data_IF_277933497775
#
_entry.id   IF_277933497775
#
_cell.length_a   1.000
_cell.length_b   1.000
_cell.length_c   1.000
_cell.angle_alpha   90.00
_cell.angle_beta   90.00
_cell.angle_gamma   90.00
#
_symmetry.space_group_name_H-M   'P 1'
#
loop_
_entity.id
_entity.type
_entity.pdbx_description
1 polymer ?
#
# COMPACT_ATOMS: atom_id res chain seq x y z
N UNK A 1 21.99 -1.44 13.39
CA UNK A 1 20.81 -1.90 12.71
C UNK A 1 19.87 -2.21 13.17
N UNK A 2 19.58 -2.02 15.12
CA UNK A 2 18.31 -1.83 15.51
C UNK A 2 17.65 -0.27 15.16
N UNK A 3 18.43 0.94 14.77
CA UNK A 3 17.80 1.99 14.95
C UNK A 3 17.09 2.49 13.27
N UNK A 4 17.42 1.55 12.38
CA UNK A 4 17.34 1.25 11.36
C UNK A 4 16.21 0.73 11.38
N UNK A 5 15.56 -0.20 11.78
CA UNK A 5 14.80 -1.47 11.98
C UNK A 5 13.65 -0.78 12.40
N UNK A 6 13.89 0.06 13.51
CA UNK A 6 12.61 0.72 14.26
C UNK A 6 12.56 2.07 13.13
N UNK A 7 13.04 2.60 12.55
CA UNK A 7 13.00 3.49 11.27
C UNK A 7 12.04 3.10 9.96
N UNK A 8 12.55 1.71 9.89
CA UNK A 8 11.59 0.87 8.63
C UNK A 8 10.24 0.81 9.03
N UNK A 9 10.10 0.45 10.00
CA UNK A 9 8.90 -0.55 10.50
C UNK A 9 7.94 0.73 11.06
N UNK A 10 8.65 1.67 11.45
CA UNK A 10 7.47 3.49 11.52
C UNK A 10 7.41 3.96 10.27
N UNK A 11 8.26 4.11 9.23
CA UNK A 11 7.52 4.46 7.98
C UNK A 11 7.14 3.33 7.54
N UNK A 12 6.84 1.90 7.69
CA UNK A 12 5.78 1.11 7.06
C UNK A 12 4.41 1.19 7.69
N UNK A 13 4.69 1.15 9.10
CA UNK A 13 3.21 1.28 10.06
C UNK A 13 2.26 2.61 9.58
N UNK A 14 3.43 4.21 9.67
CA UNK A 14 2.93 5.18 9.09
C UNK A 14 2.73 5.30 8.00
N UNK A 15 3.13 4.92 7.24
CA UNK A 15 3.33 5.10 5.47
C UNK A 15 1.89 4.63 4.56
N UNK A 16 1.45 3.14 5.60
CA UNK A 16 -0.09 2.81 5.22
C UNK A 16 -1.15 3.35 6.34
N UNK A 17 -0.99 3.82 7.20
CA UNK A 17 -2.10 4.60 8.27
C UNK A 17 -2.20 5.92 7.82
N UNK A 18 -1.22 6.73 6.76
CA UNK A 18 -0.96 8.11 6.37
C UNK A 18 -2.01 8.62 5.46
N UNK A 19 -2.07 7.06 4.71
CA UNK A 19 -3.20 7.81 3.20
C UNK A 19 -4.76 7.49 2.96
N UNK A 20 -4.94 7.40 4.55
CA UNK A 20 -6.29 7.49 4.78
C UNK A 20 -6.71 9.57 4.92
N UNK A 21 -5.78 9.82 5.26
CA UNK A 21 -5.87 11.67 5.89
C UNK A 21 -6.21 12.31 4.47
N UNK A 22 -5.87 12.27 3.40
CA UNK A 22 -5.94 12.80 1.76
C UNK A 22 -7.46 12.12 1.31
N UNK A 23 -7.08 10.75 1.70
CA UNK A 23 -8.57 10.24 1.37
C UNK A 23 -9.83 10.83 1.62
N UNK A 24 -9.62 11.13 2.65
CA UNK A 24 -10.81 11.63 3.63
C UNK A 24 -11.08 12.88 3.53
N UNK A 25 -9.94 14.10 3.26
CA UNK A 25 -10.13 15.42 2.88
C UNK A 25 -10.57 15.97 1.66
N UNK A 26 -9.37 15.20 0.76
CA UNK A 26 -9.26 16.16 -0.44
C UNK A 26 -9.77 14.63 -1.60
N UNK A 27 -10.49 13.31 -1.39
CA UNK A 27 -11.01 12.53 -2.19
C UNK A 27 -9.96 12.20 -3.21
N UNK A 28 -8.46 12.02 -2.25
CA UNK A 28 -7.72 11.44 -3.31
C UNK A 28 -6.78 10.21 -2.21
N UNK A 29 -6.79 9.32 -2.67
CA UNK A 29 -5.94 7.63 -1.93
C UNK A 29 -5.11 7.86 -1.90
N UNK A 30 -4.38 8.79 -0.57
CA UNK A 30 -2.90 8.68 -0.12
C UNK A 30 -1.80 7.52 -0.41
N UNK A 31 -2.11 6.31 -0.58
CA UNK A 31 -2.19 5.33 -0.38
C UNK A 31 -3.05 4.23 -1.96
N UNK A 32 -2.42 3.31 -2.64
CA UNK A 32 -3.55 2.82 -3.44
C UNK A 32 -4.17 1.86 -2.63
N UNK A 33 -3.82 1.65 -1.34
CA UNK A 33 -4.79 0.60 0.08
C UNK A 33 -6.34 1.46 0.30
N UNK A 34 -5.91 3.20 0.29
CA UNK A 34 -6.69 4.23 0.97
C UNK A 34 -7.93 4.17 0.02
N UNK A 35 -7.93 3.62 -1.41
CA UNK A 35 -9.08 3.91 -2.08
C UNK A 35 -10.61 3.78 -1.44
N UNK A 36 -10.50 2.93 -0.75
CA UNK A 36 -12.13 1.95 -0.49
C UNK A 36 -12.41 3.26 0.71
N UNK A 37 -11.43 4.19 1.61
CA UNK A 37 -11.27 4.96 2.58
C UNK A 37 -11.99 6.15 1.87
N UNK A 38 -12.02 6.62 0.23
CA UNK A 38 -12.71 7.69 0.23
C UNK A 38 -14.05 7.52 0.06
N UNK A 39 -14.57 6.54 -0.54
CA UNK A 39 -15.84 6.25 -0.20
C UNK A 39 -17.24 6.99 0.71
N UNK A 40 -16.36 6.60 1.79
CA UNK A 40 -17.30 6.81 3.08
C UNK A 40 -16.76 8.21 3.64
N UNK A 41 -15.58 7.79 3.78
CA UNK A 41 -14.45 9.14 4.48
C UNK A 41 -14.62 10.78 4.10
N UNK A 42 -14.49 10.57 2.65
CA UNK A 42 -14.78 11.97 2.23
C UNK A 42 -16.67 12.35 2.02
N UNK A 43 -17.32 11.69 1.96
CA UNK A 43 -18.93 12.23 2.03
C UNK A 43 -19.05 12.38 3.68
N UNK A 44 -18.13 11.69 4.77
CA UNK A 44 -18.34 12.28 5.92
C UNK A 44 -17.99 13.68 6.20
N UNK A 45 -16.73 13.96 5.50
CA UNK A 45 -16.05 15.34 5.76
C UNK A 45 -16.89 16.53 4.82
N UNK A 46 -17.21 15.85 3.77
CA UNK A 46 -18.52 17.17 3.63
C UNK A 46 -19.53 17.06 3.89
N UNK A 47 -20.03 16.61 4.74
CA UNK A 47 -21.01 16.89 5.86
C UNK A 47 -20.93 17.46 6.96
N UNK A 48 -19.26 17.87 6.89
CA UNK A 48 -18.89 18.77 8.44
C UNK A 48 -18.22 17.57 8.95
N UNK A 49 -17.98 16.53 9.17
CA UNK A 49 -17.99 15.52 10.03
C UNK A 49 -16.49 14.96 9.95
N UNK A 50 -15.63 16.00 9.33
CA UNK A 50 -14.23 15.47 9.25
C UNK A 50 -13.20 14.84 9.92
N UNK A 51 -13.39 15.06 10.98
CA UNK A 51 -12.47 15.36 12.28
C UNK A 51 -12.68 13.71 13.10
N UNK A 52 -14.38 13.12 12.80
CA UNK A 52 -14.85 12.63 13.15
C UNK A 52 -14.27 11.50 12.25
N UNK A 53 -14.83 11.26 10.99
CA UNK A 53 -14.22 10.50 10.32
C UNK A 53 -12.73 9.99 10.20
N UNK A 54 -11.61 10.71 10.27
CA UNK A 54 -10.32 11.15 10.70
C UNK A 54 -10.06 10.06 11.82
N UNK A 55 -10.89 10.33 13.00
CA UNK A 55 -10.52 9.83 14.33
C UNK A 55 -11.14 8.24 14.02
N UNK A 56 -12.62 7.74 13.57
CA UNK A 56 -12.91 6.80 12.99
C UNK A 56 -11.67 5.74 12.40
N UNK A 57 -11.26 6.45 11.53
CA UNK A 57 -10.38 5.90 10.45
C UNK A 57 -9.16 5.49 11.32
N UNK A 58 -8.41 5.73 12.03
CA UNK A 58 -7.25 6.21 12.78
C UNK A 58 -7.54 4.91 13.87
N UNK A 59 -9.01 4.96 14.34
CA UNK A 59 -9.20 4.18 15.32
C UNK A 59 -9.30 2.54 14.75
N UNK A 60 -9.82 2.83 13.56
CA UNK A 60 -9.94 1.52 12.77
C UNK A 60 -8.43 0.97 12.36
N UNK A 61 -8.03 1.64 11.75
CA UNK A 61 -6.06 1.45 11.59
C UNK A 61 -5.72 0.65 12.68
N UNK A 62 -5.60 1.40 13.69
CA UNK A 62 -5.09 1.14 15.13
C UNK A 62 -5.73 -0.39 15.63
N UNK A 63 -6.72 -0.86 15.69
CA UNK A 63 -7.19 -1.76 16.00
C UNK A 63 -6.68 -3.09 14.72
N UNK A 64 -6.86 -2.74 13.19
CA UNK A 64 -6.69 -3.31 12.72
C UNK A 64 -4.85 -4.26 12.78
N UNK A 65 -3.99 -3.17 12.85
CA UNK A 65 -2.48 -2.97 13.27
C UNK A 65 -2.24 -4.01 14.41
N UNK A 66 -3.27 -3.80 15.50
CA UNK A 66 -2.97 -4.64 16.65
C UNK A 66 -3.39 -6.17 16.40
N UNK A 67 -4.48 -6.51 15.66
CA UNK A 67 -5.19 -7.78 15.51
C UNK A 67 -4.15 -8.37 14.82
N UNK A 68 -3.51 -7.82 12.96
CA UNK A 68 -2.76 -8.70 12.63
C UNK A 68 -1.34 -8.64 13.45
N UNK A 69 -0.52 -7.74 14.57
CA UNK A 69 0.42 -7.92 14.90
C UNK A 69 0.23 -9.24 16.00
N UNK A 70 -0.69 -9.52 16.24
CA UNK A 70 -1.49 -10.62 17.07
C UNK A 70 -0.98 -12.63 16.40
N UNK A 71 -1.35 -12.33 15.20
CA UNK A 71 -1.72 -12.90 13.85
C UNK A 71 0.07 -13.76 13.65
N UNK A 72 0.65 -12.02 13.53
CA UNK A 72 2.16 -12.01 13.30
C UNK A 72 3.02 -13.44 13.95
N UNK A 73 2.70 -12.52 15.19
CA UNK A 73 3.44 -13.49 16.33
C UNK A 73 3.16 -14.18 16.57
N UNK A 74 2.07 -14.85 16.23
CA UNK A 74 1.54 -16.40 16.60
C UNK A 74 1.64 -17.12 15.16
N UNK A 75 1.18 -16.59 14.07
CA UNK A 75 1.30 -17.45 12.86
C UNK A 75 3.28 -17.55 12.55
N UNK A 76 4.16 -16.78 12.20
CA UNK A 76 4.98 -16.25 11.82
C UNK A 76 6.10 -17.78 12.48
N UNK A 77 6.18 -17.92 13.34
CA UNK A 77 6.94 -19.26 13.89
C UNK A 77 6.06 -20.65 13.92
N UNK A 78 5.32 -20.95 13.67
CA UNK A 78 4.51 -22.17 13.18
C UNK A 78 4.99 -22.12 12.05
N UNK A 79 4.57 -20.99 10.48
CA UNK A 79 5.00 -21.35 9.27
C UNK A 79 6.24 -21.38 9.26
N UNK A 80 7.67 -20.21 9.81
CA UNK A 80 8.57 -20.73 9.84
C UNK A 80 9.12 -22.20 10.22
N UNK A 81 8.63 -22.87 10.87
CA UNK A 81 8.68 -24.01 11.84
C UNK A 81 8.68 -24.96 10.55
N UNK A 82 7.57 -25.36 10.02
CA UNK A 82 6.80 -25.68 8.87
C UNK A 82 8.26 -25.59 7.60
N UNK A 83 8.38 -24.41 7.43
CA UNK A 83 9.38 -24.26 6.40
C UNK A 83 10.76 -24.42 6.02
N UNK A 84 11.15 -24.78 7.87
CA UNK A 84 12.70 -25.26 7.93
C UNK A 84 12.28 -26.92 7.40
N UNK A 85 11.41 -27.20 7.45
CA UNK A 85 11.46 -28.72 6.81
C UNK A 85 11.27 -28.93 5.69
N UNK A 86 10.99 -27.96 4.73
CA UNK A 86 10.81 -27.70 2.70
C UNK A 86 12.50 -28.37 2.91
N UNK A 87 12.23 -29.10 1.90
CA UNK A 87 13.51 -29.83 0.11
C UNK A 87 13.61 -28.53 -0.05
N UNK A 88 14.63 -28.53 -1.22
CA UNK A 88 14.65 -28.15 -2.40
C UNK A 88 13.65 -27.81 -2.77
N UNK A 89 12.89 -28.85 -3.61
CA UNK A 89 11.50 -29.14 -4.29
C UNK A 89 10.66 -28.59 -3.50
N UNK A 90 10.13 -28.26 -2.69
CA UNK A 90 8.83 -27.64 -1.64
C UNK A 90 9.15 -26.27 -2.16
N UNK A 91 10.42 -25.73 -1.49
CA UNK A 91 10.85 -24.40 -2.05
C UNK A 91 10.34 -23.53 -3.27
N UNK A 92 10.88 -24.67 -4.56
CA UNK A 92 11.00 -24.50 -5.60
C UNK A 92 9.50 -24.22 -5.65
N UNK A 93 8.51 -25.19 -5.25
CA UNK A 93 7.36 -25.39 -5.66
C UNK A 93 6.45 -23.82 -4.75
N UNK A 94 7.11 -23.47 -3.84
CA UNK A 94 6.16 -22.15 -3.42
C UNK A 94 6.65 -20.91 -3.95
N UNK A 95 7.40 -21.18 -5.12
CA UNK A 95 8.13 -20.08 -5.26
C UNK A 95 7.56 -20.07 -6.48
N UNK A 96 7.05 -20.97 -7.34
CA UNK A 96 6.33 -21.59 -8.30
C UNK A 96 5.02 -20.92 -8.60
N UNK A 97 4.58 -21.68 -7.22
CA UNK A 97 2.94 -20.57 -6.96
C UNK A 97 2.95 -19.48 -6.47
N UNK A 98 3.70 -18.68 -5.58
CA UNK A 98 3.55 -17.31 -5.99
C UNK A 98 3.72 -16.55 -7.26
N UNK A 99 4.31 -17.44 -7.76
CA UNK A 99 4.53 -16.89 -9.66
C UNK A 99 3.35 -17.18 -9.90
N UNK A 100 2.41 -17.99 -9.43
CA UNK A 100 1.20 -18.69 -10.75
C UNK A 100 0.06 -17.78 -9.66
N UNK A 101 0.55 -17.25 -8.78
CA UNK A 101 -0.74 -16.63 -8.08
C UNK A 101 -0.62 -15.33 -8.51
N UNK A 102 0.54 -14.47 -8.75
CA UNK A 102 0.67 -13.06 -9.20
C UNK A 102 0.21 -13.29 -10.83
N UNK A 103 0.43 -13.44 -11.64
CA UNK A 103 -0.05 -14.51 -12.77
C UNK A 103 -1.55 -14.17 -12.52
N UNK A 104 -2.17 -15.39 -11.49
CA UNK A 104 -3.69 -15.27 -11.55
C UNK A 104 -4.37 -14.09 -10.76
N UNK A 105 -3.49 -13.02 -10.20
CA UNK A 105 -3.90 -11.54 -9.61
C UNK A 105 -3.58 -10.55 -10.84
N UNK A 106 -3.17 -10.67 -11.98
CA UNK A 106 -3.43 -10.07 -12.87
C UNK A 106 -4.32 -9.72 -13.89
N UNK A 107 -5.19 -9.71 -13.02
CA UNK A 107 -6.32 -9.35 -13.81
C UNK A 107 -7.18 -9.58 -15.59
N UNK A 108 -6.93 -10.81 -15.43
CA UNK A 108 -7.32 -11.07 -17.49
C UNK A 108 -5.95 -10.97 -17.97
N UNK A 109 -4.95 -10.58 -17.88
CA UNK A 109 -3.85 -10.61 -18.41
C UNK A 109 -2.32 -11.71 -17.94
N UNK A 110 -3.13 -12.44 -17.91
CA UNK A 110 -2.12 -13.83 -16.64
C UNK A 110 -0.93 -13.91 -17.83
N UNK A 111 -1.07 -14.28 -19.12
CA UNK A 111 0.06 -14.73 -19.92
C UNK A 111 1.22 -13.49 -19.89
N UNK A 112 0.72 -11.84 -19.42
CA UNK A 112 2.09 -10.95 -19.33
C UNK A 112 2.26 -10.97 -18.24
N UNK A 113 1.66 -11.12 -17.16
CA UNK A 113 1.68 -11.61 -15.78
C UNK A 113 3.34 -12.30 -15.45
N UNK A 114 2.95 -13.86 -16.40
CA UNK A 114 3.78 -14.33 -16.43
C UNK A 114 5.47 -14.50 -17.57
N UNK A 115 5.01 -13.60 -18.04
CA UNK A 115 6.24 -13.20 -18.89
C UNK A 115 7.05 -12.15 -18.46
N UNK A 116 6.61 -11.09 -17.72
CA UNK A 116 7.34 -10.28 -16.49
C UNK A 116 7.79 -11.13 -15.42
N UNK A 117 7.48 -12.09 -14.94
CA UNK A 117 7.60 -12.85 -13.75
C UNK A 117 9.26 -13.21 -14.71
N UNK A 118 9.08 -13.85 -15.81
CA UNK A 118 9.98 -14.87 -16.49
C UNK A 118 11.04 -14.25 -16.92
N UNK A 119 10.81 -12.78 -17.00
CA UNK A 119 11.87 -12.09 -17.56
C UNK A 119 12.58 -11.36 -15.94
N UNK A 120 12.11 -11.45 -14.85
CA UNK A 120 12.22 -11.02 -13.39
C UNK A 120 13.29 -12.08 -12.97
N UNK A 121 13.30 -13.62 -13.45
CA UNK A 121 13.86 -14.49 -13.02
C UNK A 121 15.22 -14.18 -14.05
N UNK A 122 14.65 -13.72 -15.22
CA UNK A 122 15.72 -14.13 -16.17
C UNK A 122 17.10 -13.09 -15.84
N UNK A 123 16.57 -11.42 -15.25
CA UNK A 123 17.31 -10.27 -14.73
C UNK A 123 17.71 -10.85 -14.02
N UNK A 124 17.45 -11.49 -12.59
CA UNK A 124 17.97 -11.85 -11.36
C UNK A 124 19.32 -12.55 -12.01
N UNK A 125 19.38 -13.90 -12.77
CA UNK A 125 20.35 -14.80 -13.38
C UNK A 125 21.54 -13.56 -13.77
N UNK A 126 21.48 -12.71 -14.14
CA UNK A 126 22.47 -11.90 -15.27
C UNK A 126 23.57 -11.48 -13.63
N UNK A 127 24.46 -12.18 -13.53
CA UNK A 127 25.68 -12.11 -12.83
C UNK A 127 26.74 -12.71 -13.49
N UNK A 128 27.69 -12.40 -12.42
CA UNK A 128 29.30 -13.27 -12.34
C UNK A 128 28.60 -14.54 -11.78
N UNK A 129 29.11 -15.70 -11.67
CA UNK A 129 28.95 -16.54 -10.91
C UNK A 129 30.04 -17.37 -10.21
N UNK A 130 29.85 -17.32 -9.06
CA UNK A 130 31.05 -17.10 -7.63
C UNK A 130 31.63 -18.05 -8.35
N UNK A 131 31.67 -19.47 -8.72
CA UNK A 131 32.40 -20.69 -9.13
C UNK A 131 33.20 -20.82 -9.77
N UNK A 132 32.85 -20.54 -10.54
CA UNK A 132 33.79 -20.23 -12.08
C UNK A 132 33.86 -18.57 -12.42
N UNK A 133 33.46 -17.55 -11.86
CA UNK A 133 34.16 -16.77 -12.35
C UNK A 133 33.72 -16.19 -14.24
N UNK A 134 32.61 -16.89 -14.13
CA UNK A 134 32.08 -16.97 -16.03
C UNK A 134 30.95 -15.88 -15.12
N UNK A 135 30.89 -15.09 -16.93
CA UNK A 135 29.21 -13.59 -16.71
C UNK A 135 29.05 -14.19 -17.23
N UNK A 136 26.89 -14.68 -16.55
CA UNK A 136 26.10 -15.02 -17.48
C UNK A 136 25.25 -14.37 -17.78
N UNK A 137 24.82 -14.12 -19.04
CA UNK A 137 24.13 -12.97 -20.16
C UNK A 137 24.60 -11.45 -19.81
N UNK A 138 25.28 -11.24 -19.67
CA UNK A 138 26.05 -10.37 -19.19
C UNK A 138 26.72 -9.61 -20.58
N UNK A 139 26.19 -8.43 -21.07
CA UNK A 139 26.99 -8.02 -22.39
C UNK A 139 28.62 -7.65 -21.39
N UNK A 140 29.54 -7.89 -22.82
CA UNK A 140 30.85 -7.80 -22.64
C UNK A 140 31.17 -6.16 -22.02
N UNK A 141 30.61 -5.11 -22.62
CA UNK A 141 30.55 -3.91 -22.26
C UNK A 141 30.13 -3.44 -20.89
N UNK A 142 29.36 -4.40 -20.26
CA UNK A 142 28.68 -4.07 -18.88
C UNK A 142 29.42 -5.10 -17.68
N UNK A 143 30.59 -5.88 -18.15
CA UNK A 143 31.03 -6.69 -17.11
C UNK A 143 31.58 -6.32 -16.35
N UNK A 144 32.14 -4.96 -15.89
CA UNK A 144 32.80 -4.43 -14.94
C UNK A 144 32.04 -4.27 -14.40
N UNK A 145 30.67 -3.45 -14.71
CA UNK A 145 29.72 -3.02 -13.57
C UNK A 145 28.67 -4.07 -13.44
N UNK A 146 28.04 -5.23 -13.52
CA UNK A 146 27.29 -6.24 -13.54
C UNK A 146 27.73 -6.95 -12.79
N UNK A 147 29.01 -7.11 -12.31
CA UNK A 147 29.93 -8.43 -11.43
C UNK A 147 28.99 -8.99 -10.27
N UNK A 148 27.87 -7.72 -9.90
CA UNK A 148 27.60 -8.22 -8.55
C UNK A 148 25.91 -8.48 -8.88
N UNK A 149 25.77 -8.28 -10.22
CA UNK A 149 24.26 -8.42 -11.24
C UNK A 149 23.24 -6.95 -10.94
N UNK A 150 21.97 -7.23 -10.59
CA UNK A 150 20.98 -6.33 -10.94
C UNK A 150 20.85 -6.47 -9.07
N UNK A 151 21.30 -4.61 -8.28
CA UNK A 151 20.52 -4.85 -6.95
C UNK A 151 19.36 -4.73 -6.45
N UNK A 152 18.87 -6.08 -5.78
CA UNK A 152 17.42 -5.84 -5.21
C UNK A 152 16.59 -4.55 -4.66
N UNK A 153 17.61 -3.82 -4.24
CA UNK A 153 17.26 -1.97 -3.56
C UNK A 153 17.24 -1.65 -4.98
N UNK A 154 17.97 -1.10 -5.67
CA UNK A 154 18.13 0.08 -6.54
C UNK A 154 16.50 -0.62 -7.41
N UNK A 155 16.52 -1.78 -7.91
CA UNK A 155 15.46 -2.18 -8.54
C UNK A 155 14.43 -1.74 -8.11
N UNK A 156 13.72 -2.44 -7.08
CA UNK A 156 12.42 -2.06 -6.16
C UNK A 156 12.47 -0.46 -5.67
N UNK A 157 13.28 0.19 -5.92
CA UNK A 157 13.13 1.89 -5.21
C UNK A 157 12.27 2.29 -7.36
N UNK A 158 13.29 1.72 -8.34
CA UNK A 158 12.60 2.39 -9.50
C UNK A 158 11.50 1.63 -9.91
N UNK A 159 11.33 0.52 -9.57
CA UNK A 159 9.70 -0.21 -9.94
C UNK A 159 8.68 0.42 -9.34
N UNK A 160 8.75 0.34 -7.90
CA UNK A 160 7.56 1.10 -6.69
C UNK A 160 7.86 2.34 -6.69
N UNK A 161 9.00 3.04 -6.49
CA UNK A 161 8.92 4.11 -5.50
C UNK A 161 9.06 5.51 -7.22
N UNK A 162 9.87 5.16 -7.99
CA UNK A 162 9.84 6.15 -9.00
C UNK A 162 9.06 6.03 -9.86
N UNK A 163 8.43 4.83 -10.32
CA UNK A 163 7.11 4.90 -11.16
C UNK A 163 6.00 5.37 -10.66
N UNK A 164 5.80 4.76 -9.42
CA UNK A 164 4.42 5.82 -8.83
C UNK A 164 4.38 7.39 -9.05
N UNK A 165 5.97 8.18 -8.13
CA UNK A 165 6.30 9.13 -8.49
C UNK A 165 5.72 9.75 -9.95
N UNK A 166 6.37 9.26 -10.85
CA UNK A 166 6.18 9.53 -12.36
C UNK A 166 4.35 9.25 -12.69
N UNK A 167 3.95 8.26 -11.94
CA UNK A 167 2.79 8.37 -12.41
C UNK A 167 1.66 9.52 -11.57
N UNK A 168 2.17 9.51 -10.39
CA UNK A 168 1.10 11.07 -10.29
C UNK A 168 1.39 11.91 -10.43
N UNK A 169 2.94 12.15 -11.07
CA UNK A 169 3.00 13.60 -11.73
C UNK A 169 2.68 13.80 -12.86
N UNK A 170 1.91 12.71 -13.59
CA UNK A 170 1.20 12.66 -14.87
C UNK A 170 -0.52 13.10 -14.37
N UNK A 171 -0.89 12.38 -13.50
CA UNK A 171 -2.05 12.56 -12.80
C UNK A 171 -2.26 13.87 -12.08
N UNK A 172 -1.47 14.46 -11.81
CA UNK A 172 -1.55 15.53 -10.66
C UNK A 172 -1.53 16.71 -11.68
N UNK A 173 -0.59 16.77 -12.62
CA UNK A 173 -0.54 17.80 -13.50
C UNK A 173 -2.03 17.72 -13.92
N UNK A 174 -2.70 17.39 -14.20
CA UNK A 174 -4.35 17.50 -14.36
C UNK A 174 -5.15 17.84 -13.68
N UNK A 175 -4.39 17.74 -12.27
CA UNK A 175 -5.47 18.17 -10.99
C UNK A 175 -4.97 19.40 -10.54
N UNK A 176 -5.33 20.42 -11.16
CA UNK A 176 -5.05 21.63 -10.50
C UNK A 176 -6.02 22.15 -9.15
N UNK A 177 -5.26 21.48 -7.69
CA UNK A 177 -5.84 22.02 -6.60
C UNK A 177 -5.80 23.10 -6.09
N UNK A 178 -7.73 23.72 -6.03
CA UNK A 178 -7.77 24.76 -5.89
C UNK A 178 -7.78 24.75 -4.20
N UNK A 179 -7.55 25.94 -3.68
CA UNK A 179 -7.95 25.89 -2.15
C UNK A 179 -9.47 25.64 -1.77
N UNK A 180 -10.24 25.78 -2.60
CA UNK A 180 -11.89 25.32 -2.47
C UNK A 180 -12.30 23.93 -2.51
N UNK A 181 -11.02 22.93 -3.19
CA UNK A 181 -11.44 21.48 -3.44
C UNK A 181 -11.00 20.54 -1.68
N UNK A 182 -10.56 21.71 -0.64
CA UNK A 182 -10.27 21.11 0.56
C UNK A 182 -11.38 21.54 1.83
N UNK A 183 -11.90 19.92 2.20
CA UNK A 183 -12.85 20.33 2.89
C UNK A 183 -12.30 21.19 4.19
N UNK A 184 -12.50 22.14 4.60
CA UNK A 184 -12.63 22.51 6.11
C UNK A 184 -12.83 21.31 7.04
N UNK A 185 -11.98 21.07 7.93
CA UNK A 185 -11.61 19.92 9.23
C UNK A 185 -13.03 20.75 10.24
N UNK A 186 -14.43 20.53 9.68
CA UNK A 186 -15.03 21.15 10.71
C UNK A 186 -15.56 19.95 11.85
N UNK A 187 -16.13 20.38 13.25
CA UNK A 187 -16.31 19.43 14.09
C UNK A 187 -18.01 19.55 14.53
N UNK A 188 -18.91 19.00 13.42
CA UNK A 188 -20.19 19.01 13.72
C UNK A 188 -20.66 17.95 14.57
N UNK A 189 -20.22 16.76 14.41
CA UNK A 189 -20.48 15.69 15.27
C UNK A 189 -18.87 15.52 15.93
N UNK A 190 -18.98 15.46 17.38
CA UNK A 190 -17.83 14.80 17.88
C UNK A 190 -17.56 12.95 17.83
N UNK A 191 -16.90 12.72 17.69
CA UNK A 191 -16.34 11.41 18.30
C UNK A 191 -16.31 10.86 19.49
N UNK A 192 -17.11 9.86 19.04
CA UNK A 192 -16.88 8.73 20.61
C UNK A 192 -17.06 7.12 20.50
N UNK A 193 -16.08 6.87 21.10
CA UNK A 193 -15.32 5.67 20.59
C UNK A 193 -16.95 4.59 21.04
N UNK A 194 -17.71 4.30 21.82
CA UNK A 194 -18.61 3.81 22.20
C UNK A 194 -19.44 3.88 21.27
N UNK A 195 -20.02 4.79 20.75
CA UNK A 195 -21.44 5.19 19.43
C UNK A 195 -21.20 5.16 18.10
N UNK A 196 -19.44 5.63 17.92
CA UNK A 196 -19.37 4.99 16.60
C UNK A 196 -18.55 3.47 16.45
N UNK A 197 -18.73 2.71 17.19
CA UNK A 197 -17.79 1.21 17.04
C UNK A 197 -19.09 0.50 17.88
N UNK A 198 -20.54 1.04 18.22
CA UNK A 198 -20.91 0.12 19.06
C UNK A 198 -21.88 -0.59 17.56
N UNK A 199 -21.61 -1.90 17.92
CA UNK A 199 -22.10 -3.23 16.72
C UNK A 199 -21.35 -3.20 15.55
N UNK A 200 -20.16 -2.50 15.65
CA UNK A 200 -19.17 -2.89 14.72
C UNK A 200 -17.82 -3.34 15.10
N UNK A 201 -17.99 -4.19 16.37
CA UNK A 201 -16.80 -5.16 16.64
C UNK A 201 -16.18 -6.43 15.67
N UNK A 202 -17.77 -6.82 15.34
CA UNK A 202 -17.53 -7.95 14.77
C UNK A 202 -16.75 -8.06 13.08
N UNK A 203 -17.52 -6.47 12.41
CA UNK A 203 -16.77 -5.85 11.53
C UNK A 203 -15.34 -5.39 11.59
N UNK A 204 -14.98 -4.83 12.71
CA UNK A 204 -13.60 -4.72 12.71
C UNK A 204 -12.61 -5.85 12.66
N UNK A 205 -13.42 -6.95 14.03
CA UNK A 205 -12.39 -8.63 13.81
C UNK A 205 -12.54 -9.29 12.37
N UNK A 206 -13.68 -9.25 11.72
CA UNK A 206 -13.75 -9.74 10.58
C UNK A 206 -12.50 -9.16 9.13
N UNK A 207 -13.11 -7.74 9.30
CA UNK A 207 -12.28 -7.06 8.34
C UNK A 207 -10.38 -6.96 8.32
N UNK A 208 -10.17 -6.85 10.00
CA UNK A 208 -8.96 -6.85 9.98
C UNK A 208 -8.25 -8.36 9.85
N UNK A 209 -9.14 -9.42 9.91
CA UNK A 209 -8.17 -10.69 9.63
C UNK A 209 -8.48 -10.98 7.97
N UNK A 210 -9.64 -10.48 7.54
CA UNK A 210 -9.67 -10.37 6.03
C UNK A 210 -8.48 -9.88 5.43
N UNK A 211 -8.24 -8.25 6.01
CA UNK A 211 -6.74 -8.12 5.75
C UNK A 211 -5.32 -8.50 5.55
N UNK A 212 -5.57 -9.25 7.22
CA UNK A 212 -4.44 -10.14 6.86
C UNK A 212 -4.53 -11.37 6.23
N UNK A 213 -5.08 -11.86 6.10
CA UNK A 213 -5.02 -13.07 5.37
C UNK A 213 -4.68 -12.79 3.26
N UNK A 214 -5.31 -11.51 3.08
CA UNK A 214 -4.86 -10.66 1.82
C UNK A 214 -3.43 -10.39 1.79
N UNK A 215 -2.64 -10.15 3.06
CA UNK A 215 -1.29 -9.74 3.37
C UNK A 215 -0.67 -10.91 3.12
N UNK A 216 -0.76 -12.30 3.72
CA UNK A 216 -0.36 -13.53 3.71
C UNK A 216 -0.01 -13.89 2.02
N UNK A 217 -0.90 -13.74 1.18
CA UNK A 217 -1.08 -14.06 -0.13
C UNK A 217 0.20 -13.16 -0.63
N UNK A 218 0.85 -13.47 -1.49
CA UNK A 218 1.76 -12.59 -2.26
C UNK A 218 0.93 -12.14 -3.51
N UNK A 219 1.88 -10.61 -3.38
CA UNK A 219 0.94 -10.13 -4.70
C UNK A 219 -0.42 -9.55 -4.39
N UNK A 220 -0.88 -9.70 -3.81
CA UNK A 220 -2.57 -9.09 -3.41
C UNK A 220 -2.48 -7.85 -3.17
N UNK A 221 -1.98 -7.39 -2.34
CA UNK A 221 -1.53 -6.03 -2.01
C UNK A 221 -2.80 -5.13 -0.88
N UNK A 222 -2.80 -3.92 -0.59
CA UNK A 222 -3.70 -2.79 0.16
C UNK A 222 -4.71 -3.09 -0.81
N UNK A 223 -4.75 -2.46 -1.86
CA UNK A 223 -6.26 -2.12 -2.27
C UNK A 223 -7.01 -3.52 -2.48
N UNK A 224 -6.65 -4.95 -2.90
CA UNK A 224 -7.60 -5.93 -2.87
C UNK A 224 -8.01 -5.86 -1.48
N UNK A 225 -7.16 -6.16 -0.93
CA UNK A 225 -7.72 -6.71 0.79
C UNK A 225 -8.59 -5.68 0.89
N UNK A 226 -8.63 -4.08 0.81
CA UNK A 226 -9.92 -3.24 1.42
C UNK A 226 -10.80 -3.34 0.66
N UNK A 227 -10.51 -3.41 -0.65
CA UNK A 227 -12.11 -3.34 -1.48
C UNK A 227 -12.82 -4.91 -1.38
N UNK A 228 -12.16 -5.84 -1.22
CA UNK A 228 -12.56 -7.19 -0.59
C UNK A 228 -13.54 -7.23 0.95
N UNK A 229 -12.84 -6.02 2.15
CA UNK A 229 -13.15 -6.10 2.82
C UNK A 229 -14.31 -4.85 3.23
N UNK A 230 -14.33 -3.80 2.29
CA UNK A 230 -15.45 -2.76 2.29
C UNK A 230 -17.11 -3.53 1.28
N UNK A 231 -16.50 -4.22 0.07
CA UNK A 231 -17.54 -5.04 -0.16
C UNK A 231 -18.33 -6.30 0.49
N UNK A 232 -17.61 -6.75 2.06
CA UNK A 232 -18.07 -8.18 2.52
C UNK A 232 -19.04 -7.27 3.84
N UNK A 233 -18.46 -6.04 4.45
CA UNK A 233 -18.80 -4.87 4.89
C UNK A 233 -20.40 -4.65 4.16
N UNK A 234 -20.23 -4.13 2.98
CA UNK A 234 -21.49 -3.80 2.60
C UNK A 234 -22.66 -5.34 1.97
N UNK A 235 -22.29 -6.18 1.67
CA UNK A 235 -22.90 -7.40 1.93
C UNK A 235 -23.53 -7.99 3.49
N UNK A 236 -22.35 -7.82 4.55
CA UNK A 236 -23.36 -8.17 5.72
C UNK A 236 -23.95 -6.97 6.41
N UNK A 237 -24.11 -5.97 6.36
CA UNK A 237 -24.62 -4.17 6.66
C UNK A 237 -26.14 -4.83 6.63
N UNK A 238 -26.53 -4.34 7.82
CA UNK A 238 -28.89 -4.83 7.87
C UNK A 238 -28.73 -3.61 6.72
N UNK A 239 -28.15 -2.10 6.45
CA UNK A 239 -28.38 -0.93 5.28
C UNK A 239 -27.06 -1.10 4.55
N UNK A 240 -27.12 -1.82 3.24
CA UNK A 240 -25.71 -2.12 2.41
C UNK A 240 -25.93 -0.65 1.45
N UNK A 241 -27.28 -0.08 1.06
CA UNK A 241 -27.75 0.84 0.49
C UNK A 241 -27.12 2.20 1.02
N UNK A 242 -26.64 2.20 2.81
CA UNK A 242 -26.19 3.58 3.17
C UNK A 242 -24.25 3.73 2.60
N UNK A 243 -23.94 2.33 2.42
CA UNK A 243 -22.28 2.23 2.08
C UNK A 243 -21.83 3.33 0.96
N UNK A 244 -21.04 3.68 1.03
CA UNK A 244 -20.64 5.06 0.00
C UNK A 244 -21.29 5.96 0.11
N UNK A 245 -22.27 6.64 0.98
CA UNK A 245 -22.70 7.79 1.06
C UNK A 245 -22.33 8.17 2.58
N UNK A 246 -21.12 8.12 3.08
CA UNK A 246 -20.85 8.27 4.35
C UNK A 246 -20.98 7.86 5.98
N UNK A 247 -21.05 6.68 5.95
CA UNK A 247 -21.32 6.14 7.06
C UNK A 247 -20.06 5.37 7.60
N UNK A 248 -19.56 5.30 9.36
CA UNK A 248 -18.81 4.84 9.66
C UNK A 248 -18.27 3.34 9.30
N UNK A 249 -19.42 2.75 8.90
CA UNK A 249 -19.29 1.30 8.65
C UNK A 249 -18.10 1.05 7.41
N UNK A 250 -18.45 1.51 6.56
CA UNK A 250 -17.73 1.50 5.41
C UNK A 250 -16.26 2.15 5.84
N UNK A 251 -16.30 2.85 6.30
CA UNK A 251 -14.93 3.36 6.92
C UNK A 251 -14.00 2.82 7.66
N UNK A 252 -14.79 2.21 8.76
CA UNK A 252 -14.33 1.00 9.65
C UNK A 252 -13.80 -0.23 8.64
N UNK A 253 -14.33 -0.99 8.39
CA UNK A 253 -13.66 -2.12 6.95
C UNK A 253 -12.58 -1.92 6.34
N UNK A 254 -12.71 -1.09 5.74
CA UNK A 254 -11.72 0.15 4.64
C UNK A 254 -10.58 0.01 5.37
N UNK A 255 -9.90 0.93 6.23
CA UNK A 255 -9.08 1.27 7.47
C UNK A 255 -8.60 -0.05 8.23
N UNK A 256 -9.56 -0.88 8.71
CA UNK A 256 -9.67 -2.24 9.63
C UNK A 256 -8.51 -3.35 8.82
N UNK A 257 -8.64 -3.42 7.28
CA UNK A 257 -8.00 -4.46 6.23
C UNK A 257 -7.04 -3.70 6.20
N UNK A 258 -6.81 -2.24 6.04
CA UNK A 258 -5.87 -1.77 5.10
C UNK A 258 -4.37 -1.90 6.17
N UNK A 259 -4.94 -1.53 7.35
CA UNK A 259 -3.63 -1.98 8.79
C UNK A 259 -3.42 -3.42 8.74
N UNK A 260 -4.44 -4.52 9.00
CA UNK A 260 -4.51 -5.45 8.99
C UNK A 260 -3.50 -6.09 8.23
N UNK A 261 -3.42 -5.67 7.43
CA UNK A 261 -2.26 -6.23 6.23
C UNK A 261 -1.28 -6.25 6.41
N UNK A 262 -0.71 -5.15 7.07
CA UNK A 262 0.52 -4.62 7.72
C UNK A 262 1.38 -5.94 7.90
N UNK A 263 0.76 -6.43 9.30
CA UNK A 263 1.37 -7.76 9.92
C UNK A 263 1.13 -9.18 9.08
N UNK A 264 0.18 -8.93 8.24
CA UNK A 264 0.20 -10.24 7.08
C UNK A 264 0.94 -10.30 6.45
N UNK A 265 1.19 -9.14 5.80
CA UNK A 265 2.36 -8.84 4.85
C UNK A 265 3.58 -9.26 5.29
N UNK A 266 3.80 -9.49 6.82
CA UNK A 266 5.34 -9.89 7.06
C UNK A 266 5.04 -11.00 7.50
N UNK A 267 4.27 -11.96 7.59
CA UNK A 267 4.25 -13.19 7.88
C UNK A 267 5.12 -14.27 6.72
N UNK A 268 4.59 -13.67 5.36
CA UNK A 268 5.57 -14.70 4.53
C UNK A 268 6.90 -14.11 4.35
N UNK A 269 7.16 -12.41 4.40
CA UNK A 269 8.10 -12.38 4.20
C UNK A 269 9.36 -12.32 5.65
N UNK A 270 9.22 -12.65 6.86
CA UNK A 270 10.13 -12.96 8.19
C UNK A 270 9.82 -14.71 7.65
N UNK A 271 9.10 -15.52 7.76
CA UNK A 271 9.19 -17.06 7.25
C UNK A 271 9.63 -17.70 6.01
N UNK A 272 9.25 -16.91 5.14
CA UNK A 272 9.85 -17.83 3.81
C UNK A 272 10.61 -16.49 2.81
N UNK A 273 10.69 -15.31 3.00
CA UNK A 273 11.53 -14.12 2.43
C UNK A 273 10.86 -13.88 1.27
N UNK A 274 9.51 -14.35 1.01
CA UNK A 274 8.48 -13.53 0.35
C UNK A 274 7.69 -12.59 0.64
N UNK A 275 8.14 -11.79 -0.10
CA UNK A 275 7.29 -10.50 0.26
C UNK A 275 5.46 -10.70 -0.13
N UNK A 276 4.66 -10.05 0.62
CA UNK A 276 3.28 -10.02 0.37
C UNK A 276 2.87 -8.81 -0.32
N UNK A 277 3.37 -7.81 -0.15
CA UNK A 277 2.84 -6.40 -0.84
C UNK A 277 3.82 -5.92 -1.81
N UNK A 278 4.10 -4.54 -2.55
CA UNK A 278 4.88 -3.88 -2.93
C UNK A 278 6.08 -3.24 -1.34
N UNK A 279 4.96 -3.03 -0.58
CA UNK A 279 6.03 -2.14 0.37
C UNK A 279 6.99 -2.81 0.85
N UNK A 280 6.43 -4.54 1.17
CA UNK A 280 6.77 -5.45 2.11
C UNK A 280 8.45 -6.22 1.10
N UNK A 281 8.05 -5.88 -0.14
CA UNK A 281 9.00 -6.15 -1.25
C UNK A 281 10.19 -4.65 -0.63
N UNK A 282 10.23 -3.38 -1.01
CA UNK A 282 10.85 -3.01 -0.79
C UNK A 282 11.52 -3.18 0.94
N UNK A 283 10.77 -3.42 1.68
CA UNK A 283 11.36 -3.66 3.09
C UNK A 283 12.44 -4.45 2.77
N UNK A 284 11.76 -5.97 2.43
CA UNK A 284 13.09 -6.98 2.22
C UNK A 284 14.38 -6.47 2.11
N UNK A 285 14.63 -5.34 0.58
CA UNK A 285 15.90 -4.67 0.28
C UNK A 285 16.30 -4.01 1.34
N UNK A 286 15.79 -3.85 2.39
CA UNK A 286 15.85 -2.60 3.42
C UNK A 286 16.72 -3.67 4.26
N UNK A 287 16.29 -4.33 5.09
CA UNK A 287 16.54 -5.48 5.43
C UNK A 287 17.83 -6.11 5.21
N UNK A 288 17.98 -6.51 3.88
CA UNK A 288 19.27 -6.97 2.99
C UNK A 288 20.58 -6.42 3.60
N UNK A 289 20.18 -4.55 3.28
CA UNK A 289 20.85 -3.87 3.43
C UNK A 289 21.76 -3.54 4.98
N UNK A 290 20.86 -3.77 5.48
CA UNK A 290 21.39 -4.02 7.56
C UNK A 290 21.75 -5.75 7.76
N UNK A 291 22.10 -6.37 6.82
CA UNK A 291 22.93 -7.54 7.17
C UNK A 291 21.57 -8.74 7.50
N UNK A 292 20.02 -8.26 7.56
CA UNK A 292 19.08 -8.89 7.75
C UNK A 292 18.35 -10.00 6.81
N UNK A 293 19.02 -11.13 7.01
CA UNK A 293 18.70 -11.91 5.90
C UNK A 293 17.34 -12.61 6.76
N UNK A 294 16.33 -12.31 5.84
CA UNK A 294 14.69 -12.93 6.17
C UNK A 294 14.81 -14.47 5.73
N UNK A 295 13.64 -15.08 5.95
CA UNK A 295 13.25 -16.41 5.61
C UNK A 295 13.07 -17.51 7.02
N UNK A 296 13.45 -18.90 6.54
CA UNK A 296 12.85 -19.82 7.19
C UNK A 296 13.47 -19.79 8.66
N UNK A 297 14.79 -19.44 8.52
CA UNK A 297 15.81 -19.34 9.81
C UNK A 297 16.10 -18.51 10.24
N UNK A 298 15.03 -17.26 9.68
CA UNK A 298 15.61 -15.77 10.48
C UNK A 298 14.85 -16.28 11.96
N UNK A 299 14.09 -16.54 12.33
CA UNK A 299 13.74 -16.34 13.69
C UNK A 299 14.42 -17.27 14.87
N UNK A 300 15.00 -18.50 13.72
CA UNK A 300 15.74 -19.39 15.12
C UNK A 300 17.03 -18.78 15.23
N UNK A 301 17.77 -18.03 14.07
CA UNK A 301 18.96 -17.61 13.91
C UNK A 301 18.88 -16.19 14.53
N UNK A 302 18.23 -15.51 14.91
CA UNK A 302 17.88 -14.14 14.98
C UNK A 302 16.84 -13.74 15.81
N UNK A 303 17.12 -14.80 17.32
CA UNK A 303 15.65 -13.95 18.15
C UNK A 303 15.12 -13.06 18.62
N UNK A 304 16.41 -12.10 18.97
CA UNK A 304 16.39 -10.92 19.50
C UNK A 304 15.56 -10.12 18.47
N UNK A 305 16.40 -10.23 17.25
CA UNK A 305 15.89 -9.14 16.18
C UNK A 305 14.07 -9.40 15.81
N UNK A 306 13.58 -10.62 15.85
CA UNK A 306 12.20 -11.79 15.78
C UNK A 306 11.42 -10.53 17.02
N UNK A 307 12.13 -10.82 18.28
CA UNK A 307 11.30 -10.06 19.60
C UNK A 307 11.54 -8.64 19.18
N UNK A 308 12.20 -7.94 18.88
CA UNK A 308 12.68 -6.53 18.77
C UNK A 308 11.67 -5.94 17.42
N UNK A 309 11.28 -6.94 16.45
CA UNK A 309 10.87 -6.40 15.17
C UNK A 309 9.01 -6.35 15.83
N UNK A 310 9.02 -7.49 16.69
CA UNK A 310 7.49 -7.06 17.37
C UNK A 310 7.23 -5.85 18.55
N UNK A 311 8.08 -5.48 19.12
CA UNK A 311 8.32 -4.90 19.78
C UNK A 311 8.20 -3.59 19.30
N UNK A 312 8.86 -3.27 18.13
CA UNK A 312 9.02 -2.51 17.72
C UNK A 312 7.39 -2.04 16.67
N UNK A 313 6.81 -3.11 15.96
CA UNK A 313 5.01 -3.00 15.72
C UNK A 313 4.23 -2.28 16.42
N UNK A 314 4.75 -2.65 17.41
CA UNK A 314 4.12 -2.47 18.91
C UNK A 314 3.55 -1.04 18.81
N UNK A 315 4.77 -0.86 18.95
CA UNK A 315 5.02 0.80 19.54
C UNK A 315 4.83 1.72 18.93
N UNK A 316 5.08 1.36 17.48
CA UNK A 316 4.51 1.82 16.24
C UNK A 316 3.12 1.97 15.78
N UNK A 317 1.96 0.92 16.22
CA UNK A 317 0.79 1.26 16.06
C UNK A 317 0.15 2.23 16.80
N UNK A 318 1.25 2.62 18.11
CA UNK A 318 0.88 3.03 19.29
C UNK A 318 0.98 4.44 19.02
N UNK A 319 2.00 5.06 18.38
CA UNK A 319 2.13 5.86 18.38
C UNK A 319 1.82 6.12 17.08
N UNK A 320 1.81 5.73 15.88
CA UNK A 320 0.83 6.11 15.21
C UNK A 320 -0.53 6.89 15.68
N UNK A 321 -1.53 5.41 15.99
CA UNK A 321 -2.54 6.32 17.16
C UNK A 321 -2.38 7.23 17.66
N UNK A 322 -1.49 7.78 18.54
CA UNK A 322 -1.44 8.89 18.99
C UNK A 322 -0.97 10.22 18.29
N UNK A 323 0.01 9.96 17.19
CA UNK A 323 0.42 11.19 16.67
C UNK A 323 -0.88 11.67 15.47
N UNK A 324 -1.46 10.34 15.14
CA UNK A 324 -2.78 10.53 14.20
C UNK A 324 -4.10 11.26 15.22
N UNK A 325 -4.05 11.04 15.71
CA UNK A 325 -5.54 11.23 17.05
C UNK A 325 -5.26 12.37 17.49
N UNK A 326 -4.77 12.57 18.10
CA UNK A 326 -4.63 13.99 18.58
C UNK A 326 -4.53 15.44 17.91
N UNK A 327 -3.27 15.17 17.17
CA UNK A 327 -2.69 16.35 16.37
C UNK A 327 -3.97 16.46 14.90
N UNK A 328 -4.95 15.66 14.57
CA UNK A 328 -5.56 15.02 13.73
C UNK A 328 -5.88 17.04 13.08
N UNK A 329 -5.95 17.79 13.43
CA UNK A 329 -6.20 19.16 12.59
C UNK A 329 -4.28 19.27 12.27
N UNK A 330 -3.90 19.22 12.86
CA UNK A 330 -2.79 19.68 11.83
C UNK A 330 -1.58 18.37 10.66
N UNK A 331 -2.40 17.57 11.07
CA UNK A 331 -2.16 16.55 9.99
C UNK A 331 -2.78 17.23 9.08
N UNK A 332 -4.48 17.36 8.81
CA UNK A 332 -4.86 17.90 7.58
C UNK A 332 -4.28 19.08 6.87
N UNK A 333 -3.66 20.04 7.68
CA UNK A 333 -2.68 20.67 7.47
C UNK A 333 -1.44 20.63 6.37
N UNK A 334 -0.48 19.23 6.62
CA UNK A 334 0.64 18.93 6.10
C UNK A 334 -0.21 18.12 4.48
N UNK A 335 -1.14 17.52 4.36
CA UNK A 335 -1.90 17.55 3.15
C UNK A 335 -1.81 18.30 2.14
N UNK A 336 -2.00 19.75 2.54
CA UNK A 336 -1.90 20.52 1.61
C UNK A 336 -0.95 20.85 1.17
N UNK A 337 0.46 20.54 1.49
CA UNK A 337 1.89 20.53 0.63
C UNK A 337 1.56 20.33 -0.45
N UNK A 338 2.02 20.99 -1.29
CA UNK A 338 1.89 21.00 -2.60
C UNK A 338 3.35 19.75 -3.33
N UNK A 339 2.24 18.68 -3.82
CA UNK A 339 3.32 17.49 -4.31
C UNK A 339 4.38 17.75 -5.33
N UNK A 340 4.00 19.04 -5.96
CA UNK A 340 5.38 19.28 -6.93
C UNK A 340 6.44 19.91 -6.02
N UNK A 341 6.82 20.31 -4.85
CA UNK A 341 7.79 20.29 -4.27
C UNK A 341 8.29 18.74 -3.03
N UNK A 342 7.46 17.80 -3.22
CA UNK A 342 7.62 16.72 -2.56
C UNK A 342 8.40 15.61 -3.42
N UNK A 343 8.39 15.69 -4.59
CA UNK A 343 8.45 14.61 -5.49
C UNK A 343 10.29 14.81 -5.90
N UNK A 344 10.65 16.10 -6.36
CA UNK A 344 11.74 16.43 -6.76
C UNK A 344 12.63 16.27 -5.13
N UNK A 345 12.86 16.11 -4.19
CA UNK A 345 13.15 15.61 -2.91
C UNK A 345 13.23 14.51 -2.42
N UNK A 346 12.03 13.80 -3.14
CA UNK A 346 12.11 12.10 -2.80
C UNK A 346 12.84 11.39 -3.72
N UNK A 347 12.90 12.02 -5.45
CA UNK A 347 13.53 11.46 -6.33
C UNK A 347 14.75 11.38 -5.90
N UNK A 348 15.27 12.70 -5.55
CA UNK A 348 16.80 13.01 -5.24
C UNK A 348 17.50 12.12 -3.94
N UNK A 349 16.24 11.93 -2.70
CA UNK A 349 16.82 11.21 -1.62
C UNK A 349 16.75 9.58 -2.36
N UNK A 350 15.42 9.21 -3.50
CA UNK A 350 15.90 7.67 -4.24
C UNK A 350 17.09 7.59 -4.85
N UNK A 351 17.53 8.15 -6.02
CA UNK A 351 18.71 8.63 -6.37
C UNK A 351 20.04 8.48 -5.62
N UNK A 352 20.32 9.12 -4.58
CA UNK A 352 21.32 8.96 -3.73
C UNK A 352 21.04 7.44 -2.69
N UNK A 353 20.21 6.75 -2.75
CA UNK A 353 19.76 5.89 -1.69
C UNK A 353 20.32 4.95 -2.73
N UNK A 354 19.72 4.94 -4.34
CA UNK A 354 20.49 3.66 -5.09
C UNK A 354 21.83 3.41 -5.09
N UNK A 355 22.65 4.48 -5.45
CA UNK A 355 23.75 5.11 -5.31
C UNK A 355 24.72 4.77 -4.33
N UNK A 356 24.28 4.98 -2.95
CA UNK A 356 24.60 4.05 -2.02
C UNK A 356 24.91 2.73 -1.80
N UNK A 357 24.31 2.20 -2.38
CA UNK A 357 24.21 0.84 -1.90
C UNK A 357 25.06 -0.11 -2.34
N UNK A 358 26.11 -0.36 -3.00
CA UNK A 358 27.56 -0.57 -3.37
C UNK A 358 28.21 0.64 -3.77
N UNK A 359 28.53 0.81 -2.83
CA UNK A 359 30.01 2.30 -2.25
C UNK A 359 30.11 2.91 -3.89
N UNK A 360 29.00 3.34 -4.40
CA UNK A 360 29.17 4.42 -5.34
C UNK A 360 28.63 3.83 -6.96
N UNK A 361 28.41 2.64 -6.84
CA UNK A 361 28.31 2.19 -8.23
C UNK A 361 26.94 2.94 -9.10
N UNK A 362 27.51 3.49 -9.91
CA UNK A 362 26.13 4.34 -11.29
C UNK A 362 25.67 3.42 -11.60
N UNK A 363 25.82 2.59 -12.37
CA UNK A 363 24.55 1.33 -12.41
C UNK A 363 23.45 1.23 -12.10
N UNK A 364 23.52 0.96 -10.60
CA UNK A 364 21.87 1.14 -9.91
C UNK A 364 21.55 2.14 -9.89
N UNK A 365 21.91 3.42 -10.20
CA UNK A 365 21.25 4.79 -10.60
C UNK A 365 20.37 4.68 -11.93
N UNK A 366 21.55 4.43 -13.15
CA UNK A 366 20.89 3.93 -14.25
C UNK A 366 20.02 2.54 -14.02
N UNK A 367 19.81 1.21 -13.26
CA UNK A 367 18.73 0.91 -13.03
C UNK A 367 18.05 1.18 -12.08
N UNK A 368 17.75 1.99 -11.92
CA UNK A 368 16.78 2.83 -11.11
C UNK A 368 15.68 3.71 -11.81
N UNK A 369 16.39 4.53 -12.97
CA UNK A 369 16.15 5.35 -14.20
C UNK A 369 15.46 4.62 -15.45
N UNK A 370 16.24 3.14 -15.24
CA UNK A 370 15.64 2.34 -16.80
C UNK A 370 14.25 2.08 -16.34
N UNK A 371 14.39 1.20 -15.21
CA UNK A 371 13.06 0.24 -14.60
C UNK A 371 11.50 1.33 -14.54
N UNK A 372 12.05 2.63 -14.23
CA UNK A 372 10.53 3.68 -14.37
C UNK A 372 9.85 3.22 -15.28
N UNK A 373 9.88 2.89 -16.36
CA UNK A 373 8.80 2.72 -17.25
C UNK A 373 8.29 1.19 -17.03
N UNK A 374 9.12 0.17 -15.97
CA UNK A 374 8.48 -1.04 -16.17
C UNK A 374 7.41 -1.26 -14.76
N UNK A 375 7.27 -0.03 -14.11
CA UNK A 375 6.39 -0.29 -12.79
C UNK A 375 4.95 -0.50 -13.31
N UNK A 376 4.22 -0.58 -12.15
CA UNK A 376 2.58 -0.98 -12.05
C UNK A 376 2.19 0.38 -13.15
N UNK A 377 1.62 0.14 -14.24
CA UNK A 377 0.76 1.58 -14.62
C UNK A 377 -0.42 1.18 -14.35
N UNK A 378 -1.17 1.52 -13.27
CA UNK A 378 -2.69 1.65 -13.10
C UNK A 378 -3.32 2.38 -14.30
N UNK A 379 -3.10 1.63 -15.34
CA UNK A 379 -3.68 2.13 -16.36
C UNK A 379 -5.23 0.61 -16.35
N UNK A 380 -6.49 1.30 -15.88
CA UNK A 380 -7.30 0.42 -15.42
C UNK A 380 -7.49 -0.01 -14.76
N UNK A 381 -7.84 0.45 -13.81
CA UNK A 381 -8.64 -0.43 -12.56
C UNK A 381 -10.84 0.22 -13.07
N UNK A 382 -10.84 -0.70 -14.23
CA UNK A 382 -12.20 -0.28 -14.55
C UNK A 382 -12.84 -0.23 -12.66
N UNK A 383 -13.18 0.76 -12.07
CA UNK A 383 -14.15 0.49 -11.16
C UNK A 383 -15.55 -0.09 -11.75
N UNK A 384 -15.83 -0.99 -10.99
CA UNK A 384 -17.14 -1.61 -11.26
C UNK A 384 -18.29 -0.06 -11.70
N UNK A 385 -18.69 0.15 -12.68
CA UNK A 385 -19.74 1.19 -12.75
C UNK A 385 -21.16 0.96 -11.69
N UNK A 386 -21.26 0.10 -11.09
CA UNK A 386 -22.14 -0.28 -10.43
C UNK A 386 -22.45 0.48 -9.14
N UNK A 387 -21.17 1.15 -9.01
CA UNK A 387 -20.84 2.22 -7.20
C UNK A 387 -21.02 3.42 -7.62
N UNK A 388 -21.14 4.16 -8.51
CA UNK A 388 -21.35 5.44 -8.79
C UNK A 388 -23.45 5.45 -8.95
N UNK A 389 -23.78 6.46 -7.91
CA UNK A 389 -25.03 6.95 -7.80
C UNK A 389 -25.30 7.62 -9.44
N UNK A 390 -26.57 6.84 -10.00
CA UNK A 390 -26.96 7.64 -11.17
C UNK A 390 -27.70 8.89 -10.74
N UNK A 391 -27.23 9.69 -10.36
CA UNK A 391 -27.57 11.15 -9.97
C UNK A 391 -26.67 12.19 -10.42
N UNK A 392 -26.45 12.96 -11.36
CA UNK A 392 -25.59 14.25 -11.55
C UNK A 392 -25.97 14.23 -13.50
N UNK A 393 -27.09 13.85 -13.96
CA UNK A 393 -26.89 14.72 -14.86
C UNK A 393 -28.84 14.93 -14.76
N UNK A 394 -29.46 16.11 -14.71
CA UNK A 394 -30.60 16.67 -14.88
C UNK A 394 -30.14 17.98 -14.00
N UNK A 395 -29.39 19.03 -15.07
CA UNK A 395 -29.29 20.43 -14.70
C UNK A 395 -30.21 20.94 -15.68
N UNK A 396 -31.47 21.48 -15.31
CA UNK A 396 -32.32 21.93 -15.86
C UNK A 396 -31.45 23.47 -15.66
N UNK A 397 -31.19 24.33 -16.69
CA UNK A 397 -30.97 25.79 -16.88
C UNK A 397 -32.48 26.15 -16.61
N UNK A 398 -32.48 27.25 -15.96
CA UNK A 398 -33.95 28.01 -16.05
C UNK A 398 -33.11 29.61 -16.69
N UNK A 399 -34.36 29.54 -17.52
CA UNK A 399 -33.96 30.70 -17.96
C UNK A 399 -33.59 31.18 -19.74
N UNK A 400 -34.32 31.47 -20.25
CA UNK A 400 -34.35 32.11 -21.73
C UNK A 400 -35.75 32.17 -22.31
N UNK A 401 -36.75 33.70 -21.57
CA UNK A 401 -38.00 34.32 -22.05
C UNK A 401 -37.11 35.04 -23.25
N UNK A 402 -38.04 35.18 -24.04
CA UNK A 402 -38.89 36.28 -24.85
C UNK A 402 -38.74 35.85 -26.30
N UNK A 403 -40.01 36.21 -27.18
CA UNK A 403 -40.61 36.78 -27.96
C UNK A 403 -40.82 36.02 -29.18
N UNK A 404 -41.61 36.01 -29.77
CA UNK A 404 -42.77 36.91 -30.66
C UNK A 404 -42.79 36.49 -32.00
N UNK A 405 -43.72 36.23 -32.32
CA UNK A 405 -44.74 36.31 -33.51
C UNK A 405 -45.27 35.31 -34.32
N UNK A 406 -46.52 35.79 -34.28
CA UNK A 406 -47.61 35.85 -35.24
C UNK A 406 -47.25 35.25 -36.50
N UNK A 407 -48.12 34.48 -36.72
CA UNK A 407 -49.14 34.58 -38.23
C UNK A 407 -49.23 32.99 -38.70
N UNK A 408 -50.75 32.68 -38.89
CA UNK A 408 -51.29 32.43 -40.27
C UNK A 408 -50.69 30.80 -40.61
N UNK A 409 -51.30 29.83 -40.81
CA UNK A 409 -53.03 29.50 -41.57
C UNK A 409 -53.03 28.29 -40.69
#
# INVERSE_FOLDING_TARGET
MEMALYLLLGLYVGGISGGLVPAILINIPGTPSSVCTTFDGHPMALRGEGERALKIGVTSSFMGGMISLVVLALFTPILAGWAIKFSAVEKFLIILFALTVIAALSRGQMLRGLWIGMLGVLVAMMNQFSVNNEYRMVPEFLESQMQSGFQLFPVLIGLFAVSEMLQQCETGMHASYSKEDTVEVKNNVKFSLLHDFKGQVINVIRSSLLGTFMGILPGVGGSAASLIAYSQAKSWSKHPELLGTGVPEGLIASESSNNGLTGGALVPLLSLGIPGDSTTAVLIGAFMLQGIQVGPLFITNNPVIWNTILVALLCCNILMYLVMFFPVKLLAKIVLIPQERLYPVVLMMCTVGAYATLNGRMFDVWCLLALRHCGPSDQEVPLPRVLLPHRLHSGRRPGGLLHSGAHRL
#
